data_IF_499444467108
#
_entry.id   IF_499444467108
#
_cell.length_a   1.000
_cell.length_b   1.000
_cell.length_c   1.000
_cell.angle_alpha   90.00
_cell.angle_beta   90.00
_cell.angle_gamma   90.00
#
_symmetry.space_group_name_H-M   'P 1'
#
loop_
_entity.id
_entity.type
_entity.pdbx_description
1 polymer ?
#
# COMPACT_ATOMS: atom_id res chain seq x y z
N UNK A 1 11.15 -7.40 -2.04
CA UNK A 1 11.65 -8.60 -0.81
C UNK A 1 11.33 -9.68 -1.54
N UNK A 2 12.06 -10.71 -1.07
CA UNK A 2 12.24 -12.44 -1.49
C UNK A 2 11.70 -13.38 -0.31
N UNK A 3 10.55 -13.43 0.11
CA UNK A 3 9.57 -14.74 0.22
C UNK A 3 9.42 -15.62 -0.51
N UNK A 4 10.08 -16.70 0.63
CA UNK A 4 9.73 -18.51 -0.58
C UNK A 4 8.22 -19.23 0.69
N UNK A 5 7.78 -19.32 0.38
CA UNK A 5 6.62 -20.43 0.70
C UNK A 5 7.37 -21.44 1.02
N UNK A 6 7.46 -22.27 2.11
CA UNK A 6 7.96 -23.77 2.17
C UNK A 6 6.12 -25.14 2.54
N UNK A 7 5.60 -24.56 3.34
CA UNK A 7 4.56 -25.33 3.67
C UNK A 7 3.31 -24.77 4.10
N UNK A 8 1.80 -25.10 4.04
CA UNK A 8 1.05 -24.47 4.93
C UNK A 8 0.16 -26.11 5.05
N UNK A 9 -0.33 -26.49 6.21
CA UNK A 9 -1.01 -27.61 6.72
C UNK A 9 -1.84 -26.68 7.75
N UNK A 10 -3.35 -27.39 7.48
CA UNK A 10 -3.99 -27.89 8.35
C UNK A 10 -4.19 -28.76 9.39
N UNK A 11 -4.35 -28.91 10.37
CA UNK A 11 -3.87 -29.97 11.31
C UNK A 11 -5.13 -29.96 12.37
N UNK A 12 -6.31 -31.19 12.27
CA UNK A 12 -7.10 -31.56 13.39
C UNK A 12 -6.29 -32.06 14.70
N UNK A 13 -6.58 -31.98 15.78
CA UNK A 13 -6.01 -32.73 17.07
C UNK A 13 -7.98 -32.79 17.66
N UNK A 14 -8.02 -34.21 17.81
CA UNK A 14 -9.70 -34.73 18.26
C UNK A 14 -9.22 -34.88 19.48
N UNK A 15 -7.72 -34.89 20.50
CA UNK A 15 -7.78 -34.43 21.91
C UNK A 15 -6.60 -33.60 22.28
N UNK A 16 -6.51 -33.92 23.25
CA UNK A 16 -4.87 -33.23 24.23
C UNK A 16 -4.18 -33.79 23.33
N UNK A 17 -3.04 -32.73 23.00
CA UNK A 17 -1.33 -33.18 22.44
C UNK A 17 -0.73 -32.44 22.75
N UNK A 18 0.76 -33.00 22.56
CA UNK A 18 1.85 -32.36 23.16
C UNK A 18 3.16 -32.53 21.95
N UNK A 19 3.65 -32.11 21.43
CA UNK A 19 4.49 -31.45 20.19
C UNK A 19 5.48 -31.42 21.65
N UNK A 20 6.75 -32.19 21.21
CA UNK A 20 8.10 -31.78 21.68
C UNK A 20 8.95 -31.25 20.98
N UNK A 21 9.57 -30.45 21.50
CA UNK A 21 10.64 -29.42 21.72
C UNK A 21 11.68 -29.68 20.46
N UNK A 22 11.33 -28.92 19.22
CA UNK A 22 12.05 -28.73 18.17
C UNK A 22 12.35 -27.37 17.75
N UNK A 23 12.91 -27.57 16.13
CA UNK A 23 13.17 -25.67 15.44
C UNK A 23 13.28 -26.30 14.13
N UNK A 24 13.03 -25.09 13.52
CA UNK A 24 12.79 -25.35 12.07
C UNK A 24 13.70 -23.91 11.44
N UNK A 25 14.44 -24.69 10.05
CA UNK A 25 15.21 -23.33 9.56
C UNK A 25 14.46 -22.35 8.83
N UNK A 26 12.96 -22.29 8.86
CA UNK A 26 12.04 -21.17 8.51
C UNK A 26 11.18 -20.44 9.72
N UNK A 27 10.86 -19.01 9.06
CA UNK A 27 10.20 -18.88 9.99
C UNK A 27 9.00 -19.55 10.19
N UNK A 28 7.91 -19.87 11.25
CA UNK A 28 6.57 -21.08 11.26
C UNK A 28 5.71 -19.44 12.32
N UNK A 29 4.32 -20.06 11.70
CA UNK A 29 3.11 -19.02 11.53
C UNK A 29 2.56 -20.34 12.23
N UNK A 30 1.79 -20.24 13.27
CA UNK A 30 0.26 -20.90 13.51
C UNK A 30 -0.32 -19.96 14.20
N UNK A 31 -1.24 -20.42 13.33
CA UNK A 31 -2.99 -19.69 13.92
C UNK A 31 -3.61 -20.75 14.52
N UNK A 32 -4.23 -20.60 15.67
CA UNK A 32 -4.90 -21.60 16.10
C UNK A 32 -6.59 -21.03 16.25
N UNK A 33 -7.53 -21.89 15.38
CA UNK A 33 -8.71 -22.03 14.53
C UNK A 33 -9.82 -22.20 15.72
N UNK A 34 -9.22 -23.09 16.86
CA UNK A 34 -10.33 -23.79 18.24
C UNK A 34 -9.25 -24.37 19.00
N UNK A 35 -9.59 -24.32 20.27
CA UNK A 35 -8.91 -24.95 21.09
C UNK A 35 -8.00 -23.76 21.99
N UNK A 36 -7.59 -24.52 23.35
CA UNK A 36 -6.73 -24.10 24.74
C UNK A 36 -5.27 -24.60 24.72
N UNK A 37 -4.36 -24.25 25.29
CA UNK A 37 -2.84 -24.85 25.68
C UNK A 37 -1.68 -23.60 25.86
N UNK A 38 -0.79 -23.97 25.79
CA UNK A 38 0.26 -23.52 25.90
C UNK A 38 1.75 -23.55 24.88
N UNK A 39 2.04 -22.93 24.77
CA UNK A 39 3.25 -22.64 23.68
C UNK A 39 4.41 -22.04 24.16
N UNK A 40 5.81 -23.68 24.44
CA UNK A 40 7.12 -22.49 25.40
C UNK A 40 7.88 -22.06 23.68
N UNK A 41 8.53 -20.95 24.26
CA UNK A 41 9.76 -20.67 23.28
C UNK A 41 10.82 -20.18 24.34
N UNK A 42 11.77 -20.48 23.95
CA UNK A 42 13.16 -20.86 25.43
C UNK A 42 12.38 -21.52 26.33
N UNK A 43 12.48 -20.41 27.38
CA UNK A 43 12.16 -20.42 28.80
C UNK A 43 10.90 -20.30 29.14
N UNK A 44 10.25 -19.71 28.10
CA UNK A 44 8.76 -18.78 28.46
C UNK A 44 7.87 -19.53 28.33
N UNK A 45 6.47 -19.51 28.87
CA UNK A 45 5.17 -20.28 28.46
C UNK A 45 4.48 -19.11 28.16
N UNK A 46 3.78 -19.59 26.84
CA UNK A 46 2.73 -18.50 26.10
C UNK A 46 1.53 -18.81 26.18
N UNK A 47 0.23 -19.03 27.15
CA UNK A 47 -1.28 -19.12 27.09
C UNK A 47 -1.66 -19.02 25.45
N UNK A 48 -2.15 -19.94 24.81
CA UNK A 48 -2.96 -19.70 23.44
C UNK A 48 -4.42 -20.16 23.84
N UNK A 49 -5.35 -19.18 22.32
CA UNK A 49 -6.65 -19.82 22.73
C UNK A 49 -7.08 -19.74 21.15
N UNK A 50 -8.31 -19.69 20.51
CA UNK A 50 -9.09 -19.25 19.49
C UNK A 50 -8.54 -18.09 18.70
N UNK A 51 -8.32 -17.82 17.46
CA UNK A 51 -7.73 -16.45 16.89
C UNK A 51 -6.23 -16.06 17.40
N UNK A 52 -5.35 -17.12 18.65
CA UNK A 52 -3.78 -16.35 18.93
C UNK A 52 -3.29 -16.85 17.79
N UNK A 53 -2.47 -16.18 17.35
CA UNK A 53 -1.17 -16.33 16.12
C UNK A 53 0.22 -16.66 16.98
N UNK A 54 1.02 -17.30 17.01
CA UNK A 54 2.67 -17.37 17.42
C UNK A 54 3.68 -17.90 15.87
N UNK A 55 4.27 -16.42 15.67
CA UNK A 55 5.06 -16.49 15.06
C UNK A 55 6.54 -17.00 15.89
N UNK A 56 7.32 -17.71 15.12
CA UNK A 56 9.01 -18.83 16.00
C UNK A 56 9.78 -17.90 14.42
N UNK A 57 11.24 -18.06 14.90
CA UNK A 57 12.08 -17.14 14.14
C UNK A 57 12.58 -18.89 13.36
N UNK A 58 13.52 -18.65 12.52
CA UNK A 58 14.36 -19.56 12.10
C UNK A 58 15.23 -20.01 13.11
N UNK A 59 15.52 -21.79 13.22
CA UNK A 59 16.03 -22.16 14.60
C UNK A 59 15.78 -21.68 15.98
N UNK A 60 14.49 -21.41 15.94
CA UNK A 60 13.88 -20.96 17.27
C UNK A 60 13.71 -22.66 18.37
N UNK A 61 13.70 -22.30 19.23
CA UNK A 61 13.36 -23.72 20.17
C UNK A 61 12.20 -23.27 20.77
N UNK A 62 10.47 -24.47 20.20
CA UNK A 62 9.60 -24.11 20.50
C UNK A 62 8.96 -25.47 21.25
N UNK A 63 7.71 -25.53 21.41
CA UNK A 63 6.92 -27.11 21.87
C UNK A 63 5.72 -26.46 22.08
N UNK A 64 4.61 -27.57 22.39
CA UNK A 64 3.64 -27.17 21.70
C UNK A 64 2.69 -27.82 23.32
N UNK A 65 1.67 -27.54 24.03
CA UNK A 65 0.84 -28.63 24.55
C UNK A 65 -0.96 -27.83 24.41
N UNK A 66 -1.68 -28.95 24.40
CA UNK A 66 -3.30 -28.54 24.10
C UNK A 66 -3.71 -29.01 25.56
N UNK A 67 -4.54 -28.38 25.88
CA UNK A 67 -5.46 -28.77 27.46
C UNK A 67 -6.60 -29.54 26.63
N UNK A 68 -7.26 -29.39 25.40
CA UNK A 68 -8.38 -29.52 24.98
C UNK A 68 -8.59 -29.76 23.35
N UNK A 69 -9.23 -30.38 22.40
CA UNK A 69 -9.11 -30.72 20.73
C UNK A 69 -8.77 -29.46 20.26
N UNK A 70 -8.07 -29.39 19.32
CA UNK A 70 -7.68 -27.81 18.98
C UNK A 70 -7.57 -27.81 17.31
N UNK A 71 -7.55 -27.09 16.00
CA UNK A 71 -7.54 -26.81 15.01
C UNK A 71 -6.94 -25.70 14.58
N UNK A 72 -5.63 -26.04 13.97
CA UNK A 72 -4.80 -25.23 13.60
C UNK A 72 -4.33 -25.04 12.28
N UNK A 73 -3.92 -23.77 11.71
CA UNK A 73 -2.80 -23.44 10.65
C UNK A 73 -1.59 -23.59 10.98
N UNK A 74 -0.78 -24.31 10.09
CA UNK A 74 0.66 -23.47 10.13
C UNK A 74 1.04 -23.45 9.45
N UNK A 75 1.74 -22.80 8.69
CA UNK A 75 2.30 -21.98 7.32
C UNK A 75 4.51 -21.98 7.91
N UNK A 76 4.87 -22.66 6.86
CA UNK A 76 6.26 -22.20 6.95
C UNK A 76 7.17 -21.12 5.82
N UNK A 77 7.95 -20.88 6.20
CA UNK A 77 8.22 -19.18 5.34
C UNK A 77 9.91 -19.32 5.33
N UNK A 78 10.75 -18.92 4.59
CA UNK A 78 11.79 -17.87 4.09
C UNK A 78 12.02 -16.45 3.79
N UNK A 79 12.50 -15.55 4.65
CA UNK A 79 13.08 -13.86 3.83
C UNK A 79 14.26 -14.13 3.87
N UNK A 80 14.23 -13.31 2.36
CA UNK A 80 15.82 -12.69 2.08
C UNK A 80 15.66 -11.77 3.26
N UNK A 81 17.02 -11.79 4.24
CA UNK A 81 17.23 -10.39 5.36
C UNK A 81 17.68 -9.15 4.25
N UNK A 82 18.59 -9.47 3.05
CA UNK A 82 19.13 -8.26 2.41
C UNK A 82 17.98 -7.52 1.86
N UNK A 83 16.91 -7.31 1.68
CA UNK A 83 15.34 -6.99 1.04
C UNK A 83 14.94 -6.42 2.27
N UNK A 84 14.81 -6.59 3.75
CA UNK A 84 13.53 -5.78 4.29
C UNK A 84 14.62 -5.04 5.62
N UNK A 85 14.25 -3.79 5.36
CA UNK A 85 14.53 -2.32 5.84
C UNK A 85 14.39 -2.92 7.99
N UNK A 86 13.16 -3.80 8.25
CA UNK A 86 12.93 -4.33 9.52
C UNK A 86 12.93 -5.62 9.49
N UNK A 87 13.02 -5.96 10.36
CA UNK A 87 13.28 -7.76 10.73
C UNK A 87 11.68 -8.08 11.33
N UNK A 88 11.54 -9.36 11.28
CA UNK A 88 10.14 -9.63 11.66
C UNK A 88 11.10 -9.77 13.04
N UNK A 89 10.32 -9.87 14.30
CA UNK A 89 10.62 -10.21 15.63
C UNK A 89 11.07 -11.84 16.09
N UNK A 90 12.57 -12.04 16.50
CA UNK A 90 12.24 -13.63 16.56
C UNK A 90 11.13 -14.51 17.47
N UNK A 91 10.64 -13.94 17.72
CA UNK A 91 9.02 -14.65 18.24
C UNK A 91 7.76 -13.13 18.20
N UNK A 92 6.76 -13.60 18.11
CA UNK A 92 5.39 -12.71 18.76
C UNK A 92 4.61 -13.79 18.63
N UNK A 93 3.45 -12.93 20.08
CA UNK A 93 2.30 -13.76 20.41
C UNK A 93 0.71 -12.96 20.33
N UNK A 94 -0.17 -12.90 19.41
CA UNK A 94 -0.60 -11.71 19.46
C UNK A 94 -2.17 -12.46 18.70
N UNK A 95 -3.39 -11.72 18.95
CA UNK A 95 -4.70 -12.56 18.66
C UNK A 95 -5.36 -11.58 17.69
N UNK A 96 -5.15 -12.08 16.23
CA UNK A 96 -5.94 -11.79 15.05
C UNK A 96 -7.31 -11.32 15.09
N UNK A 97 -7.75 -10.43 16.09
CA UNK A 97 -9.42 -9.85 16.54
C UNK A 97 -9.73 -9.53 15.11
N UNK A 98 -9.38 -9.05 13.55
CA UNK A 98 -10.10 -8.94 12.56
C UNK A 98 -10.08 -9.52 11.85
N UNK A 99 -9.76 -11.34 11.58
CA UNK A 99 -9.36 -12.68 11.24
C UNK A 99 -8.69 -11.84 9.78
N UNK A 100 -7.93 -11.12 10.00
CA UNK A 100 -7.23 -10.73 8.82
C UNK A 100 -5.73 -11.28 8.42
N UNK A 101 -4.82 -12.00 9.30
CA UNK A 101 -4.07 -12.88 9.71
C UNK A 101 -4.74 -14.59 8.72
N UNK A 102 -5.96 -14.80 9.41
CA UNK A 102 -7.18 -16.16 8.62
C UNK A 102 -7.17 -16.05 7.74
N UNK A 103 -7.99 -14.59 7.06
CA UNK A 103 -8.12 -14.73 5.83
C UNK A 103 -6.85 -15.02 4.64
N UNK A 104 -6.05 -14.57 5.13
CA UNK A 104 -4.42 -14.84 4.24
C UNK A 104 -4.17 -15.89 4.12
N UNK A 105 -4.12 -16.89 5.23
CA UNK A 105 -4.15 -18.06 4.94
C UNK A 105 -5.08 -18.49 4.52
N UNK A 106 -6.00 -18.54 4.39
CA UNK A 106 -7.05 -19.21 3.67
C UNK A 106 -7.07 -19.14 2.35
N UNK A 107 -6.91 -17.65 1.65
CA UNK A 107 -6.50 -17.97 0.38
C UNK A 107 -5.02 -18.58 -0.27
N UNK A 108 -3.96 -18.44 0.74
CA UNK A 108 -3.04 -19.35 0.58
C UNK A 108 -3.15 -20.81 0.53
N UNK A 109 -4.10 -21.01 1.41
CA UNK A 109 -4.44 -22.42 1.27
C UNK A 109 -5.52 -22.91 -0.10
N UNK A 110 -6.40 -22.18 -0.46
CA UNK A 110 -7.15 -22.13 -1.56
C UNK A 110 -6.34 -22.20 -2.62
N UNK A 111 -5.12 -21.23 -2.76
CA UNK A 111 -4.52 -21.48 -4.03
C UNK A 111 -3.43 -22.55 -4.22
N UNK A 112 -3.02 -23.20 -3.25
CA UNK A 112 -2.71 -24.55 -3.06
C UNK A 112 -3.18 -25.68 -3.53
N UNK A 113 -4.57 -25.28 -2.68
CA UNK A 113 -5.69 -26.52 -3.26
C UNK A 113 -6.05 -26.62 -4.71
N UNK A 114 -6.25 -25.37 -5.56
CA UNK A 114 -6.94 -25.57 -6.75
C UNK A 114 -5.23 -25.26 -7.65
N UNK A 115 -3.76 -25.24 -7.50
CA UNK A 115 -2.68 -25.58 -8.42
C UNK A 115 -2.97 -25.19 -10.16
N UNK A 116 -3.80 -23.79 -9.78
CA UNK A 116 -4.04 -23.15 -11.22
C UNK A 116 -2.67 -22.72 -11.42
N UNK A 117 -2.87 -22.49 -12.94
CA UNK A 117 -1.44 -21.56 -13.74
C UNK A 117 -0.57 -20.67 -12.73
N UNK A 118 0.52 -20.83 -12.39
CA UNK A 118 1.10 -20.00 -11.52
C UNK A 118 1.07 -19.78 -10.46
N UNK A 119 0.80 -20.78 -10.16
CA UNK A 119 0.17 -21.15 -8.17
C UNK A 119 1.22 -20.61 -7.59
N UNK A 120 2.60 -21.62 -8.24
CA UNK A 120 3.70 -21.08 -7.35
C UNK A 120 3.59 -19.46 -7.01
N UNK A 121 3.13 -18.91 -8.20
CA UNK A 121 3.87 -17.53 -7.87
C UNK A 121 2.83 -16.65 -6.96
N UNK A 122 2.12 -17.06 -7.22
CA UNK A 122 0.81 -16.55 -6.21
C UNK A 122 0.72 -16.61 -5.13
N UNK A 123 0.80 -18.17 -4.41
CA UNK A 123 1.56 -18.41 -3.02
C UNK A 123 2.61 -17.46 -2.29
N UNK A 124 3.71 -17.50 -3.86
CA UNK A 124 4.73 -16.89 -2.89
C UNK A 124 4.75 -15.10 -2.61
N UNK A 125 3.43 -14.48 -3.63
CA UNK A 125 3.17 -13.01 -3.35
C UNK A 125 2.16 -13.29 -2.39
N UNK A 126 1.49 -14.06 -1.93
CA UNK A 126 0.25 -14.13 -0.49
C UNK A 126 0.63 -14.03 0.69
N UNK A 127 2.11 -15.10 0.30
CA UNK A 127 3.33 -15.23 1.54
C UNK A 127 4.04 -14.11 1.88
N UNK A 128 4.35 -13.15 0.84
CA UNK A 128 4.88 -11.78 1.34
C UNK A 128 4.24 -11.17 1.40
N UNK A 129 3.05 -10.88 1.22
CA UNK A 129 2.12 -10.01 1.75
C UNK A 129 1.42 -10.41 3.18
N UNK A 130 1.59 -11.74 3.50
CA UNK A 130 1.37 -11.87 5.08
C UNK A 130 2.47 -11.06 5.73
N UNK A 131 3.58 -11.85 5.55
CA UNK A 131 4.70 -10.93 6.19
C UNK A 131 4.36 -9.55 6.05
N UNK A 132 4.15 -8.66 5.65
CA UNK A 132 3.72 -7.18 5.74
C UNK A 132 2.78 -7.32 6.72
N UNK A 133 1.88 -8.07 6.72
CA UNK A 133 0.54 -8.08 8.14
C UNK A 133 1.04 -8.24 9.01
N UNK A 134 1.97 -9.60 9.38
CA UNK A 134 2.69 -9.87 10.63
C UNK A 134 3.78 -8.64 11.00
N UNK A 135 4.70 -7.95 10.40
CA UNK A 135 5.37 -6.78 10.86
C UNK A 135 4.46 -5.07 11.31
N UNK A 136 3.17 -5.20 10.43
CA UNK A 136 2.66 -4.74 11.14
C UNK A 136 1.86 -4.72 12.28
N UNK A 137 1.30 -5.97 12.48
CA UNK A 137 0.86 -6.33 13.87
C UNK A 137 1.95 -5.72 14.86
N UNK A 138 3.25 -6.19 14.37
CA UNK A 138 4.62 -5.83 15.29
C UNK A 138 5.36 -4.62 15.76
N UNK A 139 4.54 -3.46 14.93
CA UNK A 139 5.22 -1.98 14.92
C UNK A 139 4.65 -1.44 16.34
N UNK A 140 5.31 -1.10 17.20
CA UNK A 140 4.72 -0.08 17.97
C UNK A 140 4.35 1.29 17.79
N UNK A 141 4.32 1.67 16.70
CA UNK A 141 3.46 2.88 16.12
C UNK A 141 1.87 2.56 15.33
N UNK A 142 1.72 1.83 15.26
CA UNK A 142 -0.02 1.04 14.85
C UNK A 142 -1.00 1.83 14.86
N UNK A 143 -0.65 2.84 16.25
CA UNK A 143 -1.87 3.85 16.38
C UNK A 143 -1.41 5.54 15.25
N UNK A 144 -0.91 5.86 14.54
CA UNK A 144 -0.40 6.38 13.62
C UNK A 144 -0.67 5.76 12.40
N UNK A 145 -2.38 6.31 11.93
CA UNK A 145 -2.87 6.50 10.47
C UNK A 145 -1.81 6.54 9.62
N UNK A 146 -0.86 5.23 8.88
CA UNK A 146 0.21 5.42 7.72
C UNK A 146 -0.28 6.77 7.24
N UNK A 147 0.63 7.86 7.60
CA UNK A 147 0.53 9.38 6.55
C UNK A 147 0.71 8.09 4.77
N UNK A 148 -0.42 8.45 4.58
CA UNK A 148 -0.32 7.91 3.08
C UNK A 148 0.87 8.75 2.13
N UNK A 149 1.95 7.71 1.76
CA UNK A 149 2.90 8.84 1.52
C UNK A 149 2.41 9.60 0.71
N UNK A 150 3.31 11.02 0.78
CA UNK A 150 2.84 12.26 0.02
C UNK A 150 2.91 12.04 -1.32
N UNK A 151 3.82 11.29 -1.64
CA UNK A 151 4.02 10.91 -3.38
C UNK A 151 2.32 10.10 -3.89
N UNK A 152 1.65 8.95 -3.23
CA UNK A 152 0.45 8.90 -3.53
C UNK A 152 -0.56 10.21 -3.73
N UNK A 153 -0.74 11.22 -2.24
CA UNK A 153 -1.79 12.53 -2.61
C UNK A 153 -1.10 13.14 -4.05
N UNK A 154 0.55 13.38 -4.38
CA UNK A 154 0.76 14.00 -5.73
C UNK A 154 0.73 13.43 -6.24
N UNK A 155 0.35 11.90 -6.71
CA UNK A 155 0.25 11.34 -8.48
C UNK A 155 -1.36 11.03 -8.32
N UNK A 156 -2.35 11.37 -7.00
CA UNK A 156 -3.95 11.16 -7.15
C UNK A 156 -4.14 12.70 -7.58
N UNK A 157 -3.45 13.91 -7.60
CA UNK A 157 -3.74 15.55 -7.43
C UNK A 157 -3.30 15.39 -8.90
N UNK A 158 -2.05 15.10 -9.29
CA UNK A 158 -1.73 15.32 -10.66
C UNK A 158 -2.58 14.67 -11.87
N UNK A 159 -2.83 13.01 -11.20
CA UNK A 159 -4.07 12.40 -12.46
C UNK A 159 -5.53 13.02 -12.19
N UNK A 160 -5.74 13.70 -11.53
CA UNK A 160 -7.19 14.14 -11.39
C UNK A 160 -7.43 16.17 -11.64
N UNK A 161 -5.77 16.76 -11.64
CA UNK A 161 -5.58 17.84 -12.26
C UNK A 161 -7.01 18.47 -12.89
N UNK A 162 -6.64 17.93 -14.38
CA UNK A 162 -7.38 17.89 -15.64
C UNK A 162 -8.90 17.67 -15.31
N UNK A 163 -9.44 17.26 -14.09
CA UNK A 163 -10.57 17.03 -13.89
C UNK A 163 -11.42 18.10 -14.00
N UNK A 164 -13.14 18.07 -13.96
CA UNK A 164 -13.55 19.39 -13.03
C UNK A 164 -13.52 19.03 -11.64
N UNK A 165 -12.76 18.51 -11.09
CA UNK A 165 -13.31 17.93 -9.74
C UNK A 165 -12.44 19.26 -8.51
N UNK A 166 -12.99 19.31 -7.36
CA UNK A 166 -12.95 20.26 -6.71
C UNK A 166 -12.07 19.35 -5.44
N UNK A 167 -11.21 20.76 -4.63
CA UNK A 167 -10.30 20.03 -2.97
C UNK A 167 -10.75 18.89 -2.09
N UNK A 168 -12.26 19.59 -2.22
CA UNK A 168 -12.98 18.58 -1.39
C UNK A 168 -13.40 16.96 -1.95
N UNK A 169 -13.70 17.19 -2.71
CA UNK A 169 -14.10 15.65 -3.63
C UNK A 169 -12.63 15.13 -3.81
N UNK A 170 -11.45 15.82 -4.07
CA UNK A 170 -10.22 15.07 -3.89
C UNK A 170 -9.77 15.01 -2.63
N UNK A 171 -9.87 15.65 -1.13
CA UNK A 171 -9.94 15.20 0.15
C UNK A 171 -10.63 13.43 0.68
N UNK A 172 -12.01 13.56 -0.53
CA UNK A 172 -12.91 12.86 0.20
C UNK A 172 -12.34 11.47 -0.80
N UNK A 173 -12.19 11.50 -1.62
CA UNK A 173 -11.19 10.20 -2.69
C UNK A 173 -10.16 9.65 -2.05
N UNK A 174 -9.30 10.99 -1.26
CA UNK A 174 -8.12 9.92 -0.56
C UNK A 174 -8.30 9.52 1.10
N UNK A 175 -9.36 9.63 1.37
CA UNK A 175 -10.02 9.08 2.39
C UNK A 175 -9.20 10.58 3.97
N UNK A 176 -9.33 11.85 2.87
CA UNK A 176 -8.67 12.78 4.30
C UNK A 176 -9.93 13.84 4.46
N UNK A 177 -9.66 13.91 5.59
CA UNK A 177 -10.34 15.66 6.01
C UNK A 177 -9.80 16.57 5.06
N UNK A 178 -10.72 17.66 4.86
CA UNK A 178 -10.53 18.94 4.00
C UNK A 178 -9.40 19.37 4.65
N UNK A 179 -9.49 20.04 5.84
CA UNK A 179 -8.74 21.00 6.42
C UNK A 179 -7.04 20.46 7.03
N UNK A 180 -6.98 18.68 6.96
CA UNK A 180 -6.35 18.31 6.92
C UNK A 180 -5.24 17.90 6.20
N UNK A 181 -5.70 17.72 4.76
CA UNK A 181 -5.08 17.73 3.20
C UNK A 181 -4.74 19.26 3.16
N UNK A 182 -5.19 20.19 3.70
CA UNK A 182 -5.10 21.45 3.36
C UNK A 182 -3.12 21.80 3.80
N UNK A 183 -3.46 21.29 4.80
CA UNK A 183 -2.94 21.90 6.17
C UNK A 183 -1.19 20.91 5.69
N UNK A 184 -1.26 19.89 5.31
CA UNK A 184 -0.44 18.35 4.87
C UNK A 184 0.33 19.11 3.92
N UNK A 185 -0.61 19.19 2.59
CA UNK A 185 -0.21 19.76 1.04
C UNK A 185 0.69 21.00 1.22
N UNK A 186 0.10 22.29 2.24
CA UNK A 186 0.78 23.77 2.08
C UNK A 186 2.27 23.23 2.95
N UNK A 187 2.36 22.57 4.11
CA UNK A 187 3.50 22.09 4.67
C UNK A 187 4.50 21.21 4.14
N UNK A 188 4.28 20.73 3.04
CA UNK A 188 5.00 19.56 2.41
C UNK A 188 5.37 20.39 0.99
N UNK A 189 4.74 21.54 0.63
CA UNK A 189 4.86 21.92 -0.94
C UNK A 189 5.05 23.55 -0.61
N UNK A 190 4.89 24.28 0.28
CA UNK A 190 4.66 25.21 0.58
C UNK A 190 3.85 26.52 0.36
N UNK A 191 3.07 25.45 -0.89
CA UNK A 191 1.85 26.54 -1.82
C UNK A 191 0.25 25.39 -1.18
N UNK A 192 -0.63 26.08 -1.50
CA UNK A 192 -1.57 25.57 -1.19
C UNK A 192 -2.31 24.23 -2.69
N UNK A 193 -3.23 22.85 -2.19
CA UNK A 193 -3.48 22.54 -2.88
C UNK A 193 -4.05 22.86 -4.06
N UNK A 194 -5.38 24.13 -4.07
CA UNK A 194 -5.74 24.56 -5.05
C UNK A 194 -4.80 25.26 -6.08
N UNK A 195 -3.48 26.41 -5.40
CA UNK A 195 -2.58 26.81 -6.15
C UNK A 195 -2.07 25.46 -7.16
N UNK A 196 -1.59 24.48 -6.71
CA UNK A 196 -0.64 23.29 -7.34
C UNK A 196 -1.48 22.87 -8.56
N UNK A 197 -2.69 23.14 -8.35
CA UNK A 197 -3.90 22.36 -9.44
C UNK A 197 -3.72 23.07 -10.51
N UNK A 198 -3.63 24.16 -9.94
CA UNK A 198 -4.37 25.58 -11.19
C UNK A 198 -2.63 25.28 -11.85
N UNK A 199 -1.54 24.87 -11.03
CA UNK A 199 -0.11 25.48 -11.61
C UNK A 199 -0.50 23.98 -13.09
N UNK A 200 -0.36 23.00 -12.84
CA UNK A 200 -1.00 21.82 -13.72
C UNK A 200 -1.68 21.77 -14.77
N UNK A 201 -2.71 22.40 -14.75
CA UNK A 201 -3.53 23.22 -15.69
C UNK A 201 -3.44 24.27 -16.30
N UNK A 202 -2.36 24.80 -15.80
CA UNK A 202 -1.90 25.92 -16.71
C UNK A 202 -0.53 25.84 -17.59
N UNK A 203 0.68 24.96 -17.01
CA UNK A 203 1.36 24.05 -17.72
C UNK A 203 1.01 23.31 -18.96
N UNK A 204 -0.24 22.46 -18.65
CA UNK A 204 -0.95 21.85 -19.49
C UNK A 204 -1.68 22.56 -20.46
N UNK A 205 -1.92 23.63 -20.53
CA UNK A 205 -2.42 24.75 -21.21
C UNK A 205 -1.17 25.48 -22.33
N UNK A 206 -0.11 25.18 -21.51
CA UNK A 206 1.31 25.74 -22.28
C UNK A 206 1.33 24.56 -23.39
N UNK A 207 1.36 23.56 -22.61
CA UNK A 207 1.89 22.50 -23.67
C UNK A 207 1.10 21.80 -24.49
N UNK A 208 -0.18 21.91 -24.66
CA UNK A 208 -1.08 22.06 -25.43
C UNK A 208 -1.32 22.74 -26.65
N UNK A 209 -1.50 24.03 -26.08
CA UNK A 209 -1.55 25.11 -27.12
C UNK A 209 -0.31 25.18 -28.03
N UNK A 210 0.77 24.97 -27.84
CA UNK A 210 2.15 24.89 -28.62
C UNK A 210 2.08 23.34 -29.49
N UNK A 211 1.59 22.64 -29.19
CA UNK A 211 1.66 21.43 -29.76
C UNK A 211 0.40 20.73 -30.69
N UNK A 212 -0.57 21.32 -30.58
CA UNK A 212 -1.54 20.84 -31.05
C UNK A 212 -2.55 22.47 -31.49
N UNK A 213 -3.55 22.26 -32.44
CA UNK A 213 -4.41 23.22 -32.98
C UNK A 213 -6.05 23.44 -31.98
N UNK A 214 -5.64 22.94 -30.97
CA UNK A 214 -7.01 23.15 -29.86
C UNK A 214 -7.29 24.58 -29.69
N UNK A 215 -8.38 24.75 -30.30
CA UNK A 215 -9.16 26.24 -29.50
C UNK A 215 -9.27 26.24 -27.82
N UNK A 216 -9.83 27.62 -27.81
CA UNK A 216 -9.87 27.90 -26.43
C UNK A 216 -10.67 27.08 -25.45
N UNK A 217 -12.18 26.58 -26.51
CA UNK A 217 -13.10 25.86 -25.53
C UNK A 217 -12.19 24.49 -25.05
N UNK A 218 -12.24 24.11 -26.14
CA UNK A 218 -11.16 22.65 -26.09
C UNK A 218 -10.31 22.40 -25.21
N UNK A 219 -9.13 23.24 -24.88
CA UNK A 219 -8.49 23.92 -24.16
C UNK A 219 -8.65 23.57 -22.83
N UNK A 220 -10.24 24.40 -22.63
CA UNK A 220 -10.42 24.71 -20.83
C UNK A 220 -11.18 23.37 -20.74
N UNK A 221 -11.72 22.68 -21.49
CA UNK A 221 -12.45 21.16 -21.62
C UNK A 221 -11.51 20.47 -21.03
N UNK A 222 -10.12 20.03 -21.72
CA UNK A 222 -9.19 18.84 -21.32
C UNK A 222 -8.53 19.44 -20.11
N UNK A 223 -8.50 20.58 -20.00
CA UNK A 223 -7.17 21.08 -18.40
C UNK A 223 -8.35 21.28 -17.37
N UNK A 224 -9.76 21.09 -17.35
CA UNK A 224 -9.97 21.18 -16.35
C UNK A 224 -10.35 22.57 -16.02
N UNK A 225 -10.54 23.51 -16.99
CA UNK A 225 -11.13 24.85 -16.74
C UNK A 225 -12.49 24.46 -16.83
N UNK A 226 -13.28 25.97 -16.18
CA UNK A 226 -15.04 25.74 -15.97
C UNK A 226 -15.19 26.65 -17.23
N UNK A 227 -14.13 27.48 -17.76
CA UNK A 227 -14.81 28.13 -19.07
C UNK A 227 -13.39 28.97 -20.17
N UNK A 228 -13.46 28.97 -20.86
CA UNK A 228 -12.00 29.96 -22.02
C UNK A 228 -11.54 31.10 -21.01
N UNK A 229 -13.00 32.00 -20.55
CA UNK A 229 -12.45 33.14 -19.82
C UNK A 229 -11.69 33.25 -19.24
N UNK A 230 -12.08 32.14 -17.92
CA UNK A 230 -11.51 31.64 -17.05
C UNK A 230 -10.13 31.46 -17.00
N UNK A 231 -10.11 30.55 -18.16
CA UNK A 231 -8.72 29.95 -18.93
C UNK A 231 -7.03 30.99 -18.87
N UNK A 232 -8.30 32.26 -20.00
CA UNK A 232 -7.36 33.27 -20.58
C UNK A 232 -6.81 34.29 -19.18
N UNK A 233 -8.14 34.34 -18.40
CA UNK A 233 -7.88 35.23 -17.69
C UNK A 233 -6.43 34.88 -16.51
N UNK A 234 -6.84 33.64 -15.50
CA UNK A 234 -5.12 33.07 -14.85
C UNK A 234 -4.67 32.90 -15.89
N UNK A 235 -4.46 32.55 -17.13
CA UNK A 235 -3.17 32.27 -17.83
C UNK A 235 -2.33 33.91 -18.17
N UNK A 236 -3.57 34.40 -18.73
CA UNK A 236 -2.59 35.91 -18.99
C UNK A 236 -2.16 36.43 -17.35
N UNK A 237 -2.62 35.99 -16.07
CA UNK A 237 -1.75 36.55 -14.61
C UNK A 237 -0.88 35.67 -14.44
N UNK A 238 -0.64 34.61 -14.94
CA UNK A 238 1.17 33.76 -14.54
C UNK A 238 1.69 33.80 -15.85
N UNK A 239 1.69 33.82 -17.37
CA UNK A 239 2.60 33.83 -18.39
C UNK A 239 2.47 35.54 -18.94
N UNK A 240 2.10 36.77 -18.13
CA UNK A 240 1.77 38.34 -19.13
C UNK A 240 1.41 38.41 -19.99
N UNK A 241 0.71 36.97 -20.95
CA UNK A 241 0.31 37.23 -22.09
C UNK A 241 -0.89 36.12 -22.25
N UNK A 242 -2.04 36.49 -22.70
CA UNK A 242 -3.10 36.05 -23.56
C UNK A 242 -2.40 34.55 -24.22
N UNK A 243 -3.57 33.28 -24.17
CA UNK A 243 -2.93 32.01 -24.98
C UNK A 243 -2.37 32.03 -26.17
N UNK A 244 -3.50 32.93 -27.22
CA UNK A 244 -3.31 33.45 -28.40
C UNK A 244 -1.78 34.77 -28.71
N UNK A 245 -1.64 35.53 -27.44
CA UNK A 245 -0.71 36.12 -27.57
C UNK A 245 0.73 35.63 -27.68
N UNK A 246 0.86 33.98 -26.40
CA UNK A 246 1.70 33.69 -26.15
C UNK A 246 1.98 32.41 -27.11
N UNK A 247 1.17 32.07 -27.59
CA UNK A 247 0.90 30.91 -28.90
C UNK A 247 2.04 31.65 -30.27
N UNK A 248 1.45 32.64 -30.46
CA UNK A 248 1.94 33.37 -31.22
C UNK A 248 3.55 34.40 -31.43
N UNK A 249 3.96 34.71 -30.01
CA UNK A 249 5.18 34.80 -29.83
C UNK A 249 6.21 33.48 -29.69
N UNK A 250 5.76 32.60 -29.45
CA UNK A 250 6.48 31.12 -28.84
C UNK A 250 6.83 30.75 -30.88
N UNK A 251 5.80 30.33 -31.40
CA UNK A 251 5.95 30.58 -33.08
C UNK A 251 6.81 31.49 -34.02
N UNK A 252 7.05 32.62 -33.64
CA UNK A 252 8.32 33.50 -34.28
C UNK A 252 9.22 33.77 -33.57
N UNK A 253 9.75 33.03 -32.46
CA UNK A 253 11.28 32.22 -32.02
C UNK A 253 12.38 31.66 -32.30
N UNK A 254 12.84 31.49 -33.07
CA UNK A 254 13.51 30.26 -33.83
C UNK A 254 14.39 29.24 -33.64
N UNK A 255 14.54 29.39 -32.15
CA UNK A 255 15.14 28.74 -31.07
C UNK A 255 13.68 27.15 -31.03
N UNK A 256 13.12 26.89 -31.23
CA UNK A 256 11.60 26.18 -31.00
C UNK A 256 11.74 25.37 -31.98
N UNK A 257 12.17 25.30 -33.55
CA UNK A 257 12.36 25.08 -34.77
C UNK A 257 13.31 23.58 -35.04
N UNK A 258 14.49 23.87 -34.04
CA UNK A 258 15.21 22.75 -34.19
C UNK A 258 15.35 21.45 -33.06
N UNK A 259 13.95 21.21 -33.20
CA UNK A 259 13.56 19.98 -32.10
C UNK A 259 12.64 19.09 -32.90
N UNK A 260 12.10 19.22 -34.43
CA UNK A 260 11.53 18.74 -35.04
C UNK A 260 12.42 17.98 -36.56
N UNK A 261 13.57 17.38 -35.76
CA UNK A 261 14.10 16.87 -37.31
C UNK A 261 14.82 15.49 -36.26
#
# INVERSE_FOLDING_TARGET
MHTKFKFLVRQQYDDKYFIQSHSHPCYELVYYLSGSGNVKIGDRDYPFSENTCVLSAPNEIHSESSSSPALVLFIGFTIDQATINEPLPEHSIFTDQNETILQKLLEIESEIRSKKNYYNAIVNILTENLVYLLLRENDPHTDTRAALDFSYILNYVESAANQRISVEQIAAALGYNYDYLRQLFLKKTGMTLKNYIMDIRLNNVQKYLLNYDYTLDELADITGFTSPSHLCMVFKRKFGLSPLEYKLKERKDPKVNNLKQ
#
